data_IF_756375153238
#
_entry.id   IF_756375153238
#
_cell.length_a   1.000
_cell.length_b   1.000
_cell.length_c   1.000
_cell.angle_alpha   90.00
_cell.angle_beta   90.00
_cell.angle_gamma   90.00
#
_symmetry.space_group_name_H-M   'P 1'
#
loop_
_entity.id
_entity.type
_entity.pdbx_description
1 polymer ?
#
# COMPACT_ATOMS: atom_id res chain seq x y z
N UNK A 1 -2.95 -19.57 3.17
CA UNK A 1 -1.84 -20.01 2.91
C UNK A 1 -1.86 -20.43 1.48
N UNK A 2 -2.36 -20.42 1.03
CA UNK A 2 -2.01 -20.43 -0.67
C UNK A 2 -1.55 -19.44 -1.63
N UNK A 3 -2.23 -18.93 -1.09
CA UNK A 3 -2.10 -16.87 -1.69
C UNK A 3 -0.54 -16.49 -1.68
N UNK A 4 -0.14 -16.84 -0.25
CA UNK A 4 1.09 -16.80 0.30
C UNK A 4 2.20 -16.98 -0.28
N UNK A 5 1.73 -18.59 -1.25
CA UNK A 5 2.74 -19.28 -1.86
C UNK A 5 2.77 -18.97 -3.31
N UNK A 6 1.34 -18.44 -3.93
CA UNK A 6 1.86 -18.17 -5.08
C UNK A 6 2.34 -16.66 -5.43
N UNK A 7 2.55 -16.13 -4.72
CA UNK A 7 2.51 -14.35 -4.64
C UNK A 7 4.41 -14.52 -4.50
N UNK A 8 4.68 -15.40 -3.32
CA UNK A 8 6.21 -15.90 -2.97
C UNK A 8 7.17 -16.13 -3.95
N UNK A 9 6.36 -17.25 -4.79
CA UNK A 9 6.77 -17.97 -6.42
C UNK A 9 6.64 -17.16 -7.17
N UNK A 10 6.18 -15.89 -7.65
CA UNK A 10 5.93 -14.96 -8.54
C UNK A 10 7.53 -13.84 -8.78
N UNK A 11 7.39 -13.67 -7.44
CA UNK A 11 8.76 -12.83 -6.75
C UNK A 11 9.47 -12.93 -6.98
N UNK A 12 10.14 -14.88 -6.38
CA UNK A 12 11.21 -15.82 -6.70
C UNK A 12 11.45 -15.83 -7.44
N UNK A 13 10.21 -15.89 -8.97
CA UNK A 13 10.92 -16.16 -10.16
C UNK A 13 11.73 -14.57 -10.75
N UNK A 14 10.90 -13.48 -10.53
CA UNK A 14 10.97 -12.53 -11.13
C UNK A 14 12.45 -12.14 -10.59
N UNK A 15 12.57 -12.63 -9.51
CA UNK A 15 14.21 -11.91 -8.25
C UNK A 15 15.29 -12.60 -9.18
N UNK A 16 15.19 -14.03 -9.89
CA UNK A 16 15.59 -15.01 -10.77
C UNK A 16 16.03 -14.71 -11.85
N UNK A 17 15.26 -14.08 -12.64
CA UNK A 17 15.30 -13.63 -14.14
C UNK A 17 16.28 -12.22 -13.47
N UNK A 18 15.95 -11.08 -13.09
CA UNK A 18 17.01 -9.97 -12.95
C UNK A 18 18.05 -10.67 -12.27
N UNK A 19 18.06 -11.49 -11.70
CA UNK A 19 19.61 -11.86 -11.11
C UNK A 19 20.69 -13.28 -11.84
N UNK A 20 19.90 -13.62 -12.99
CA UNK A 20 20.57 -14.94 -13.61
C UNK A 20 22.01 -14.30 -13.63
N UNK A 21 22.93 -13.61 -14.26
CA UNK A 21 24.18 -13.56 -14.42
C UNK A 21 24.84 -13.65 -13.06
N UNK A 22 24.17 -12.94 -12.41
CA UNK A 22 24.68 -13.26 -10.69
C UNK A 22 24.32 -14.55 -10.33
N UNK A 23 23.71 -14.79 -10.50
CA UNK A 23 22.97 -16.36 -10.23
C UNK A 23 23.99 -17.52 -10.66
N UNK A 24 24.82 -17.41 -12.08
CA UNK A 24 25.39 -18.11 -12.62
C UNK A 24 27.02 -17.82 -12.59
N UNK A 25 27.39 -16.35 -11.97
CA UNK A 25 28.70 -16.28 -11.23
C UNK A 25 28.99 -17.01 -10.07
N UNK A 26 27.97 -17.01 -9.30
CA UNK A 26 27.95 -17.25 -8.03
C UNK A 26 27.88 -19.14 -7.95
N UNK A 27 27.41 -20.10 -9.27
CA UNK A 27 27.22 -21.18 -9.53
C UNK A 27 28.50 -21.58 -9.49
N UNK A 28 29.15 -20.89 -10.55
CA UNK A 28 30.64 -21.18 -10.77
C UNK A 28 31.85 -20.86 -10.07
N UNK A 29 31.53 -19.78 -9.04
CA UNK A 29 32.73 -19.96 -7.91
C UNK A 29 32.15 -21.04 -7.17
N UNK A 30 31.04 -21.36 -6.89
CA UNK A 30 30.26 -22.82 -5.94
C UNK A 30 31.03 -23.54 -6.29
N UNK A 31 31.17 -24.10 -7.74
CA UNK A 31 31.77 -25.14 -8.55
C UNK A 31 33.21 -25.16 -7.95
N UNK A 32 34.23 -23.98 -8.43
CA UNK A 32 35.18 -24.22 -8.30
C UNK A 32 36.14 -23.95 -6.70
N UNK A 33 35.20 -23.59 -5.98
CA UNK A 33 35.20 -23.45 -4.50
C UNK A 33 35.83 -24.71 -3.83
N UNK A 34 37.56 -24.80 -3.17
CA UNK A 34 37.62 -25.96 -2.52
C UNK A 34 38.55 -25.63 -1.11
N UNK A 35 38.55 -26.50 -0.15
CA UNK A 35 38.57 -25.99 1.23
C UNK A 35 37.66 -25.20 1.70
N UNK A 36 38.52 -24.15 2.59
CA UNK A 36 37.85 -23.24 3.39
C UNK A 36 38.01 -22.15 1.90
N UNK A 37 36.81 -21.82 1.66
CA UNK A 37 36.99 -20.67 0.33
C UNK A 37 35.61 -20.02 1.06
N UNK A 38 35.94 -18.49 1.44
CA UNK A 38 34.60 -17.38 1.65
C UNK A 38 34.57 -16.75 0.84
N UNK A 39 32.87 -16.60 0.89
CA UNK A 39 32.04 -15.63 -0.44
C UNK A 39 30.89 -15.05 0.51
N UNK A 40 30.87 -13.92 -0.22
CA UNK A 40 29.62 -12.74 0.56
C UNK A 40 28.80 -12.97 -0.69
N UNK A 41 27.37 -13.02 -0.35
CA UNK A 41 25.74 -12.97 -0.65
C UNK A 41 25.30 -11.51 -0.82
N UNK A 42 25.73 -10.40 -1.27
CA UNK A 42 24.99 -9.07 -0.86
C UNK A 42 23.40 -9.31 -1.08
N UNK A 43 22.85 -9.56 0.00
CA UNK A 43 21.20 -9.38 -0.30
C UNK A 43 20.22 -8.70 0.89
N UNK A 44 19.10 -7.95 0.64
CA UNK A 44 18.97 -6.74 1.39
C UNK A 44 18.46 -7.10 2.08
N UNK A 45 17.00 -8.62 1.60
CA UNK A 45 16.04 -8.44 2.81
C UNK A 45 16.20 -10.92 2.48
N UNK A 46 15.47 -11.28 3.90
CA UNK A 46 16.01 -12.65 3.86
C UNK A 46 14.93 -13.14 3.17
N UNK A 47 14.00 -12.87 2.44
CA UNK A 47 13.15 -13.33 1.57
C UNK A 47 13.80 -13.89 0.51
N UNK A 48 14.81 -12.92 -0.05
CA UNK A 48 15.60 -12.93 -1.23
C UNK A 48 16.79 -13.64 -0.89
N UNK A 49 17.29 -14.11 0.36
CA UNK A 49 18.45 -14.89 0.89
C UNK A 49 17.83 -16.52 1.11
N UNK A 50 16.48 -16.49 1.04
CA UNK A 50 15.79 -17.92 0.70
C UNK A 50 15.65 -18.33 -0.17
N UNK A 51 15.23 -17.65 -1.45
CA UNK A 51 15.09 -17.74 -2.57
C UNK A 51 16.42 -18.17 -3.69
N UNK A 52 17.54 -17.44 -3.21
CA UNK A 52 19.13 -17.77 -3.76
C UNK A 52 19.42 -19.11 -3.51
N UNK A 53 18.83 -19.66 -1.79
CA UNK A 53 19.51 -20.97 -1.31
C UNK A 53 18.54 -21.74 -1.92
N UNK A 54 17.04 -21.74 -1.97
CA UNK A 54 16.10 -22.79 -2.47
C UNK A 54 16.74 -22.69 -4.33
N UNK A 55 17.01 -21.76 -4.52
CA UNK A 55 17.70 -21.94 -6.28
C UNK A 55 18.65 -22.47 -6.24
N UNK A 56 19.67 -22.28 -5.04
CA UNK A 56 20.94 -23.06 -5.53
C UNK A 56 20.58 -25.18 -4.89
N UNK A 57 19.60 -25.24 -4.21
CA UNK A 57 19.34 -26.44 -3.71
C UNK A 57 18.74 -27.30 -5.33
N UNK A 58 18.13 -26.44 -6.00
CA UNK A 58 17.19 -27.15 -6.66
C UNK A 58 18.16 -26.76 -8.37
N UNK A 59 19.55 -26.53 -7.89
CA UNK A 59 19.62 -26.54 -9.48
C UNK A 59 20.68 -27.73 -9.91
N UNK A 60 20.18 -27.77 -11.40
CA UNK A 60 21.03 -29.24 -11.82
C UNK A 60 22.00 -29.09 -11.38
N UNK A 61 22.81 -28.15 -11.75
CA UNK A 61 24.62 -28.15 -12.09
C UNK A 61 25.02 -28.78 -10.22
N UNK A 62 24.30 -28.49 -9.34
CA UNK A 62 24.48 -28.49 -7.78
C UNK A 62 24.19 -30.00 -7.15
N UNK A 63 23.74 -31.19 -8.01
CA UNK A 63 23.29 -32.55 -7.59
C UNK A 63 24.77 -32.60 -6.90
N UNK A 64 25.70 -33.10 -7.05
CA UNK A 64 26.85 -33.27 -6.11
C UNK A 64 27.27 -32.60 -4.88
N UNK A 65 26.43 -31.29 -4.51
CA UNK A 65 26.75 -30.59 -3.73
C UNK A 65 25.87 -30.49 -2.49
N UNK A 66 26.24 -30.44 -1.08
CA UNK A 66 25.43 -30.81 -0.32
C UNK A 66 25.47 -29.23 0.29
N UNK A 67 24.56 -28.05 0.27
CA UNK A 67 24.06 -27.23 1.26
C UNK A 67 23.74 -27.16 2.15
N UNK A 68 24.45 -27.01 3.40
CA UNK A 68 24.22 -26.97 4.78
C UNK A 68 23.71 -25.48 5.29
N UNK A 69 22.72 -25.08 5.77
CA UNK A 69 22.07 -24.02 5.89
C UNK A 69 21.85 -23.70 7.44
N UNK A 70 22.66 -22.94 7.72
CA UNK A 70 22.58 -22.15 9.05
C UNK A 70 22.20 -20.96 9.46
N UNK A 71 20.55 -20.74 10.10
CA UNK A 71 20.19 -19.33 9.99
C UNK A 71 20.51 -18.87 11.93
N UNK A 72 20.96 -17.83 12.39
CA UNK A 72 21.35 -17.08 13.37
C UNK A 72 20.67 -15.70 13.49
N UNK A 73 19.25 -16.18 13.68
CA UNK A 73 18.27 -14.90 14.00
C UNK A 73 18.65 -14.00 15.54
N UNK A 74 19.19 -15.04 16.33
CA UNK A 74 19.71 -14.82 17.34
C UNK A 74 20.64 -13.36 17.75
N UNK A 75 20.18 -12.36 18.32
CA UNK A 75 20.93 -11.52 18.68
C UNK A 75 22.15 -10.97 19.25
N UNK A 76 22.47 -11.86 20.12
CA UNK A 76 23.35 -12.62 21.52
C UNK A 76 24.29 -13.58 21.07
N UNK A 77 24.11 -13.58 19.72
CA UNK A 77 25.48 -14.94 19.56
C UNK A 77 26.94 -14.47 19.31
N UNK A 78 27.51 -14.74 19.93
CA UNK A 78 29.07 -13.83 20.27
C UNK A 78 30.24 -14.92 19.20
N UNK A 79 30.18 -16.17 19.08
CA UNK A 79 30.72 -16.82 18.77
C UNK A 79 30.94 -17.95 17.45
N UNK A 80 30.95 -17.62 16.28
CA UNK A 80 30.15 -18.44 15.31
C UNK A 80 30.34 -19.42 14.85
N UNK A 81 32.13 -19.79 15.19
CA UNK A 81 32.74 -20.68 15.05
C UNK A 81 32.09 -22.29 15.78
N UNK A 82 31.74 -21.74 17.22
CA UNK A 82 30.59 -22.53 18.24
C UNK A 82 29.22 -23.21 17.61
N UNK A 83 28.71 -22.14 17.43
CA UNK A 83 27.24 -22.63 16.90
C UNK A 83 27.67 -22.91 15.35
N UNK A 84 28.45 -22.89 14.22
CA UNK A 84 28.31 -23.58 13.59
C UNK A 84 29.12 -25.15 13.36
N UNK A 85 29.79 -25.67 14.43
CA UNK A 85 30.16 -26.82 14.80
C UNK A 85 29.71 -27.66 15.97
N UNK A 86 28.32 -26.43 16.50
CA UNK A 86 26.95 -27.24 17.37
C UNK A 86 26.07 -27.74 16.31
N UNK A 87 26.21 -26.95 15.06
CA UNK A 87 25.21 -27.34 13.95
C UNK A 87 25.61 -28.03 13.04
N UNK A 88 26.41 -28.80 12.92
CA UNK A 88 27.41 -29.56 12.03
C UNK A 88 27.50 -30.98 12.78
N UNK A 89 27.57 -30.86 13.87
CA UNK A 89 27.62 -32.09 14.68
C UNK A 89 26.31 -32.67 14.95
N UNK A 90 24.80 -31.39 14.33
CA UNK A 90 23.52 -32.51 14.55
C UNK A 90 23.33 -32.65 13.00
N UNK A 91 23.80 -32.03 11.37
CA UNK A 91 23.69 -32.33 10.83
C UNK A 91 24.79 -32.27 10.20
N UNK A 92 25.83 -33.63 9.87
CA UNK A 92 27.05 -34.09 9.34
C UNK A 92 27.04 -33.82 8.15
N UNK A 93 28.40 -33.68 7.45
CA UNK A 93 28.42 -33.49 6.00
C UNK A 93 28.49 -35.15 5.60
N UNK A 94 27.88 -35.17 4.47
CA UNK A 94 27.83 -36.56 3.38
C UNK A 94 29.31 -36.67 2.85
N UNK A 95 29.13 -37.94 2.94
CA UNK A 95 30.68 -38.22 2.75
C UNK A 95 31.00 -38.27 0.92
N UNK A 96 30.04 -38.26 0.09
CA UNK A 96 30.46 -38.40 -1.27
C UNK A 96 29.71 -37.15 -1.91
N UNK A 97 29.32 -36.07 -1.24
CA UNK A 97 29.09 -34.84 -1.54
C UNK A 97 29.79 -33.55 -1.07
N UNK A 98 30.31 -32.81 -2.20
CA UNK A 98 31.28 -31.28 -1.57
C UNK A 98 30.14 -30.49 -0.70
N UNK A 99 30.52 -29.75 0.34
CA UNK A 99 30.23 -29.33 0.95
C UNK A 99 29.96 -28.01 1.63
N UNK A 100 29.01 -27.37 1.74
CA UNK A 100 28.74 -25.53 1.32
C UNK A 100 27.91 -24.93 2.41
N UNK A 101 28.46 -24.68 3.18
CA UNK A 101 27.93 -23.73 4.18
C UNK A 101 27.75 -22.41 3.87
N UNK A 102 25.94 -22.40 3.99
CA UNK A 102 25.24 -20.90 3.90
C UNK A 102 24.71 -20.60 5.14
N UNK A 103 25.23 -19.35 5.72
CA UNK A 103 25.13 -18.78 6.84
C UNK A 103 24.26 -17.29 6.60
N UNK A 104 23.00 -17.28 6.87
CA UNK A 104 22.00 -16.10 7.15
C UNK A 104 21.90 -15.92 8.33
N UNK A 105 20.93 -14.16 8.19
CA UNK A 105 20.56 -13.68 9.61
C UNK A 105 21.16 -13.68 10.33
N UNK A 106 22.69 -13.11 9.97
CA UNK A 106 23.82 -12.93 11.19
C UNK A 106 23.88 -11.22 11.36
N UNK A 107 23.49 -10.56 10.87
CA UNK A 107 23.14 -9.46 10.74
C UNK A 107 22.21 -8.95 11.85
N UNK A 108 21.69 -9.60 12.55
CA UNK A 108 21.22 -9.33 13.99
C UNK A 108 21.99 -9.27 15.37
N UNK A 109 23.16 -10.18 15.21
CA UNK A 109 24.67 -10.58 16.39
C UNK A 109 25.07 -9.41 15.83
N UNK A 110 25.52 -9.26 14.52
CA UNK A 110 25.98 -7.75 14.01
C UNK A 110 25.40 -6.58 14.71
N UNK A 111 24.34 -6.21 14.35
CA UNK A 111 23.89 -5.23 14.73
C UNK A 111 24.35 -3.84 14.21
N UNK A 112 23.96 -2.50 14.54
CA UNK A 112 24.04 -1.71 14.17
C UNK A 112 24.87 -0.21 15.26
N UNK A 113 24.48 -0.92 16.38
CA UNK A 113 26.02 0.12 17.76
C UNK A 113 27.42 -0.41 17.38
N UNK A 114 28.13 -0.14 18.22
CA UNK A 114 29.50 0.12 18.83
C UNK A 114 30.23 -1.11 18.67
N UNK A 115 31.23 -1.44 18.40
CA UNK A 115 32.39 -3.14 17.54
C UNK A 115 31.95 -3.69 17.78
N UNK A 116 31.24 -4.92 17.09
CA UNK A 116 30.48 -6.25 17.44
C UNK A 116 31.34 -7.14 18.03
N UNK A 117 30.63 -7.70 19.17
CA UNK A 117 31.61 -8.79 19.67
C UNK A 117 31.99 -10.05 18.62
N UNK A 118 31.21 -10.87 18.29
CA UNK A 118 31.18 -11.69 16.99
C UNK A 118 32.01 -11.38 15.82
N UNK A 119 32.23 -10.40 15.36
CA UNK A 119 33.34 -9.97 14.33
C UNK A 119 34.68 -9.72 15.23
N UNK A 120 34.61 -9.27 16.48
CA UNK A 120 36.05 -9.11 17.29
C UNK A 120 36.44 -10.57 17.10
N UNK A 121 35.63 -11.45 17.79
CA UNK A 121 35.81 -13.53 17.63
C UNK A 121 36.34 -13.74 16.42
N UNK A 122 35.69 -13.11 15.45
CA UNK A 122 35.98 -13.76 14.32
C UNK A 122 37.63 -13.58 13.81
N UNK A 123 38.33 -13.02 14.04
CA UNK A 123 39.29 -12.13 14.27
C UNK A 123 40.53 -12.86 14.57
N UNK A 124 39.97 -13.57 16.15
CA UNK A 124 40.89 -14.50 17.26
C UNK A 124 40.93 -15.84 16.85
N UNK A 125 39.45 -16.53 16.33
CA UNK A 125 39.17 -18.00 15.93
C UNK A 125 39.20 -18.32 14.41
N UNK A 126 39.94 -16.93 13.30
CA UNK A 126 40.26 -17.25 12.47
C UNK A 126 41.20 -18.89 11.69
N UNK A 127 42.03 -18.66 12.05
CA UNK A 127 42.98 -19.95 12.28
C UNK A 127 42.22 -20.87 12.55
N UNK A 128 41.23 -21.37 13.53
CA UNK A 128 40.49 -22.74 13.72
C UNK A 128 39.49 -22.72 12.54
N UNK A 129 38.99 -22.28 11.53
CA UNK A 129 38.17 -22.17 10.64
C UNK A 129 38.55 -22.90 9.65
N UNK A 130 39.91 -22.84 9.81
CA UNK A 130 41.14 -23.87 8.34
C UNK A 130 41.22 -25.26 9.00
N UNK A 131 40.95 -25.75 10.49
CA UNK A 131 40.68 -27.08 10.56
C UNK A 131 39.08 -27.58 10.41
N UNK A 132 38.46 -26.81 11.81
CA UNK A 132 37.20 -26.98 11.77
C UNK A 132 36.13 -27.26 11.00
N UNK A 133 36.29 -26.64 10.13
CA UNK A 133 34.64 -26.21 8.83
C UNK A 133 36.08 -25.61 7.40
N UNK A 134 36.90 -27.04 6.82
CA UNK A 134 37.62 -26.83 5.97
C UNK A 134 36.57 -26.86 4.51
N UNK A 135 35.72 -26.05 4.46
CA UNK A 135 34.57 -26.51 3.23
C UNK A 135 34.33 -24.71 3.13
N UNK A 136 33.79 -24.43 1.69
CA UNK A 136 33.24 -23.17 1.35
C UNK A 136 32.12 -22.63 2.22
N UNK A 137 32.25 -21.25 2.65
CA UNK A 137 31.14 -20.56 3.31
C UNK A 137 30.51 -19.46 2.59
N UNK A 138 29.67 -19.38 2.68
CA UNK A 138 28.60 -18.18 1.62
C UNK A 138 28.27 -17.37 3.25
N UNK A 139 28.22 -16.42 3.27
CA UNK A 139 27.60 -15.15 3.76
C UNK A 139 26.93 -14.75 3.42
N UNK A 140 25.13 -14.80 3.66
CA UNK A 140 24.05 -13.93 2.97
C UNK A 140 24.05 -12.87 3.65
N UNK A 141 24.08 -12.07 3.54
CA UNK A 141 24.23 -10.56 4.34
C UNK A 141 24.22 -9.66 3.63
N UNK A 142 23.16 -8.09 4.32
CA UNK A 142 23.10 -7.09 3.91
C UNK A 142 24.57 -6.49 3.81
N UNK A 143 24.41 -5.01 2.37
CA UNK A 143 25.48 -4.63 2.43
C UNK A 143 26.17 -3.52 3.46
N UNK A 144 25.37 -3.53 4.34
CA UNK A 144 25.72 -2.55 5.69
C UNK A 144 26.41 -3.37 6.54
N UNK A 145 26.25 -4.55 6.34
CA UNK A 145 26.55 -6.28 7.42
C UNK A 145 27.42 -6.21 6.81
N UNK A 146 27.90 -6.51 5.64
CA UNK A 146 29.43 -6.86 4.62
C UNK A 146 30.67 -5.64 4.99
N UNK A 147 29.84 -4.18 4.96
CA UNK A 147 30.71 -3.19 5.31
C UNK A 147 31.01 -3.12 6.62
N UNK A 148 30.69 -3.80 7.67
CA UNK A 148 30.66 -3.78 9.48
C UNK A 148 32.02 -5.29 9.32
N UNK A 149 32.02 -6.14 8.37
CA UNK A 149 32.70 -7.48 8.22
C UNK A 149 34.07 -6.47 7.81
N UNK A 150 33.83 -5.87 6.63
CA UNK A 150 35.07 -5.43 6.56
C UNK A 150 36.02 -4.66 7.06
N UNK A 151 35.52 -3.73 8.11
CA UNK A 151 35.55 -3.12 9.13
C UNK A 151 36.19 -3.49 10.54
N UNK A 152 35.68 -4.14 10.90
CA UNK A 152 35.79 -4.63 12.40
C UNK A 152 35.97 -6.34 12.09
N UNK A 153 36.01 -6.85 10.91
CA UNK A 153 37.02 -8.24 11.34
C UNK A 153 37.84 -8.41 9.96
N UNK A 154 38.68 -7.49 9.96
CA UNK A 154 39.57 -7.27 8.61
C UNK A 154 40.72 -8.63 8.36
N UNK A 155 41.04 -9.03 9.33
CA UNK A 155 41.48 -10.27 9.59
C UNK A 155 40.91 -11.68 8.80
N UNK A 156 40.03 -11.48 9.17
CA UNK A 156 38.89 -12.58 8.48
C UNK A 156 37.88 -12.61 7.24
N UNK A 157 37.68 -11.00 7.15
CA UNK A 157 38.17 -10.43 5.53
C UNK A 157 38.96 -10.60 4.54
N UNK A 158 39.60 -10.57 4.98
CA UNK A 158 41.21 -10.76 4.15
C UNK A 158 40.95 -12.09 3.20
N UNK A 159 40.41 -12.74 3.93
CA UNK A 159 39.99 -14.78 3.19
C UNK A 159 38.86 -14.31 2.15
N UNK A 160 37.90 -13.47 2.14
CA UNK A 160 37.51 -13.11 0.87
C UNK A 160 37.58 -13.66 0.05
N UNK A 161 36.80 -14.78 -0.88
CA UNK A 161 37.54 -15.01 -1.98
C UNK A 161 36.30 -14.36 -3.71
N UNK A 162 34.92 -13.81 -3.05
CA UNK A 162 34.40 -13.17 -4.18
C UNK A 162 33.08 -12.50 -3.09
N UNK A 163 32.18 -11.38 -3.82
CA UNK A 163 31.23 -10.91 -3.62
C UNK A 163 30.33 -10.97 -4.66
N UNK A 164 29.31 -11.42 -4.60
CA UNK A 164 28.17 -11.51 -5.05
C UNK A 164 26.81 -10.42 -5.11
N UNK A 165 26.78 -9.65 -5.38
CA UNK A 165 25.93 -8.65 -5.46
C UNK A 165 24.35 -9.05 -6.11
N UNK A 166 23.39 -8.98 -5.56
CA UNK A 166 22.35 -9.61 -5.87
C UNK A 166 21.24 -7.89 -5.88
N UNK A 167 20.54 -7.69 -7.24
CA UNK A 167 19.84 -6.47 -6.84
C UNK A 167 18.86 -7.02 -6.37
N UNK A 168 18.07 -6.72 -5.22
CA UNK A 168 16.86 -6.46 -4.61
C UNK A 168 16.14 -6.60 -5.37
N UNK A 169 15.00 -6.74 -5.49
CA UNK A 169 13.49 -6.34 -5.85
C UNK A 169 13.02 -4.99 -5.31
N UNK A 170 13.12 -4.18 -6.56
CA UNK A 170 12.71 -2.71 -5.58
C UNK A 170 11.73 -3.01 -4.82
N UNK A 171 12.03 -2.51 -3.55
CA UNK A 171 10.90 -2.56 -2.32
C UNK A 171 9.32 -1.85 -3.07
N UNK A 172 8.28 -2.86 -2.90
CA UNK A 172 6.86 -2.10 -2.74
C UNK A 172 7.24 -0.83 -1.90
N UNK A 173 8.35 -0.12 -1.90
CA UNK A 173 8.34 1.02 -1.33
C UNK A 173 9.76 1.95 -2.00
N UNK A 174 9.17 2.25 -3.54
CA UNK A 174 9.31 3.69 -3.63
C UNK A 174 9.21 3.79 -4.88
N UNK A 175 8.99 3.16 -5.70
CA UNK A 175 7.77 3.23 -7.56
C UNK A 175 6.58 3.40 -6.74
N UNK A 176 5.99 2.81 -5.60
CA UNK A 176 4.93 3.04 -5.10
C UNK A 176 4.83 4.33 -4.42
N UNK A 177 5.55 4.69 -3.21
CA UNK A 177 5.94 5.75 -2.61
C UNK A 177 5.89 6.99 -3.43
N UNK A 178 6.82 7.04 -4.43
CA UNK A 178 6.44 8.59 -5.45
C UNK A 178 5.50 9.01 -5.87
N UNK A 179 5.32 7.50 -6.61
CA UNK A 179 3.93 7.42 -7.57
C UNK A 179 2.81 7.67 -6.79
N UNK A 180 2.61 6.69 -5.71
CA UNK A 180 1.37 7.04 -4.80
C UNK A 180 1.84 8.49 -4.16
N UNK A 181 2.92 8.59 -3.71
CA UNK A 181 3.10 10.59 -3.37
C UNK A 181 2.85 11.02 -4.49
N UNK A 182 3.53 11.31 -5.68
CA UNK A 182 3.25 12.14 -6.72
C UNK A 182 1.68 12.09 -6.84
N UNK A 183 1.10 11.01 -6.77
CA UNK A 183 -0.51 10.91 -7.03
C UNK A 183 -1.08 11.58 -6.21
N UNK A 184 -0.75 10.87 -4.75
CA UNK A 184 -1.25 11.27 -3.65
C UNK A 184 -0.90 13.13 -3.10
N UNK A 185 -0.11 13.67 -3.68
CA UNK A 185 0.89 14.77 -3.53
C UNK A 185 -0.24 15.76 -4.02
N UNK A 186 -0.75 15.24 -5.27
CA UNK A 186 -2.08 16.01 -5.74
C UNK A 186 -3.57 16.02 -5.24
N UNK A 187 -3.85 15.04 -4.12
CA UNK A 187 -5.22 15.00 -3.77
C UNK A 187 -5.80 16.46 -3.56
N UNK A 188 -4.96 17.64 -3.11
CA UNK A 188 -5.16 18.85 -3.13
C UNK A 188 -6.47 19.32 -4.74
N UNK A 189 -7.51 19.74 -3.88
CA UNK A 189 -8.28 19.94 -4.87
C UNK A 189 -7.46 21.50 -5.27
N UNK A 190 -7.48 21.56 -6.53
CA UNK A 190 -7.28 22.90 -7.62
C UNK A 190 -5.67 22.83 -8.39
N UNK A 191 -5.32 21.96 -9.02
CA UNK A 191 -4.35 21.68 -10.05
C UNK A 191 -5.03 21.10 -10.96
N UNK A 192 -5.12 21.68 -11.97
CA UNK A 192 -5.41 21.30 -13.35
C UNK A 192 -4.53 19.69 -13.84
N UNK A 193 -5.62 18.59 -13.88
CA UNK A 193 -4.63 17.69 -14.10
C UNK A 193 -4.11 17.77 -15.53
N UNK A 194 -2.69 17.23 -15.70
CA UNK A 194 -1.50 17.06 -16.86
C UNK A 194 -1.97 16.30 -18.08
N UNK A 195 -2.27 16.84 -19.53
CA UNK A 195 -2.04 16.08 -20.58
C UNK A 195 -0.99 14.53 -20.24
N UNK A 196 0.67 15.42 -20.00
CA UNK A 196 1.46 14.67 -19.88
C UNK A 196 1.34 13.47 -18.60
N UNK A 197 0.65 13.33 -17.64
CA UNK A 197 0.19 12.16 -16.76
C UNK A 197 -0.33 11.08 -17.13
N UNK A 198 -1.54 11.69 -17.85
CA UNK A 198 -2.50 10.58 -18.89
C UNK A 198 -1.53 9.45 -19.74
N UNK A 199 -0.95 10.90 -20.43
CA UNK A 199 0.04 10.14 -21.34
C UNK A 199 1.26 8.96 -20.77
N UNK A 200 1.86 9.15 -19.90
CA UNK A 200 2.96 8.54 -18.85
C UNK A 200 1.72 7.01 -18.81
N UNK A 201 0.55 7.45 -18.31
CA UNK A 201 0.05 6.69 -17.05
C UNK A 201 -0.93 5.18 -18.58
N UNK A 202 -0.87 5.81 -19.94
CA UNK A 202 -1.34 5.10 -21.00
C UNK A 202 -0.73 4.31 -21.19
N UNK A 203 0.79 4.35 -21.52
CA UNK A 203 2.40 3.96 -22.01
C UNK A 203 2.27 3.27 -20.46
N UNK A 204 2.22 3.33 -19.52
CA UNK A 204 2.42 2.14 -18.45
C UNK A 204 1.53 1.48 -18.60
N UNK A 205 0.46 1.67 -18.72
CA UNK A 205 -1.14 0.41 -19.08
C UNK A 205 -0.55 -0.41 -20.26
N UNK A 206 0.06 0.32 -21.31
CA UNK A 206 0.41 -0.57 -22.03
C UNK A 206 1.67 -1.91 -22.15
N UNK A 207 2.97 -1.10 -21.78
CA UNK A 207 3.80 -1.99 -21.17
C UNK A 207 3.44 -3.03 -19.99
N UNK A 208 2.92 -2.91 -19.02
CA UNK A 208 2.29 -4.01 -18.10
C UNK A 208 1.35 -4.80 -19.09
N UNK A 209 0.18 -4.03 -19.66
CA UNK A 209 -0.40 -5.48 -20.54
C UNK A 209 0.23 -6.19 -21.59
N UNK A 210 1.52 -5.93 -21.74
CA UNK A 210 2.29 -6.78 -22.76
C UNK A 210 3.30 -7.43 -21.47
N UNK A 211 3.32 -7.32 -20.61
CA UNK A 211 4.04 -8.07 -19.55
C UNK A 211 2.93 -9.13 -18.88
N UNK A 212 1.41 -8.72 -18.83
CA UNK A 212 0.23 -9.30 -18.82
C UNK A 212 0.12 -8.97 -16.77
N UNK A 213 1.05 -8.19 -16.52
CA UNK A 213 0.89 -8.08 -15.35
C UNK A 213 -0.30 -7.47 -14.60
N UNK A 214 -1.25 -8.02 -14.21
CA UNK A 214 -2.66 -7.67 -14.11
C UNK A 214 -2.84 -6.64 -12.70
N UNK A 215 -2.20 -6.66 -11.46
CA UNK A 215 -2.14 -6.12 -10.38
C UNK A 215 -2.09 -4.69 -11.39
N UNK A 216 -1.10 -4.22 -11.93
CA UNK A 216 -0.15 -3.26 -12.15
C UNK A 216 -1.31 -2.29 -13.40
N UNK A 217 -1.82 -3.64 -13.94
CA UNK A 217 -2.80 -2.94 -14.85
C UNK A 217 -4.04 -2.39 -14.50
N UNK A 218 -4.77 -2.85 -13.35
CA UNK A 218 -5.55 -2.36 -12.67
C UNK A 218 -5.78 -1.04 -12.11
N UNK A 219 -4.19 -1.25 -10.98
CA UNK A 219 -3.64 0.19 -10.00
C UNK A 219 -3.23 1.14 -11.56
N UNK A 220 -2.85 1.24 -12.43
CA UNK A 220 -3.15 2.07 -13.60
C UNK A 220 -4.40 2.46 -14.14
N UNK A 221 -5.16 1.37 -13.91
CA UNK A 221 -6.41 1.63 -14.98
C UNK A 221 -7.29 2.80 -13.84
N UNK A 222 -7.45 2.82 -12.78
CA UNK A 222 -7.80 3.36 -11.21
C UNK A 222 -7.46 5.08 -11.42
N UNK A 223 -6.01 4.89 -11.67
CA UNK A 223 -5.45 6.11 -11.72
C UNK A 223 -5.63 6.99 -13.29
N UNK A 224 -5.79 6.24 -14.08
CA UNK A 224 -6.22 6.83 -15.29
C UNK A 224 -7.28 7.43 -15.26
N UNK A 225 -8.43 6.20 -14.23
CA UNK A 225 -9.82 7.09 -14.53
C UNK A 225 -10.14 8.04 -13.48
N UNK A 226 -9.07 8.23 -12.46
CA UNK A 226 -9.07 9.27 -11.53
C UNK A 226 -8.83 10.60 -12.39
N UNK A 227 -7.47 10.27 -13.18
CA UNK A 227 -7.12 11.41 -14.08
C UNK A 227 -8.14 12.09 -15.13
N UNK A 228 -8.87 11.33 -15.56
CA UNK A 228 -9.89 11.35 -16.27
C UNK A 228 -10.77 12.25 -15.60
N UNK A 229 -11.83 11.85 -14.77
CA UNK A 229 -11.91 12.82 -13.92
C UNK A 229 -12.22 14.23 -13.42
N UNK A 230 -11.15 14.27 -13.40
CA UNK A 230 -10.36 15.45 -12.72
C UNK A 230 -10.43 16.47 -14.09
N UNK A 231 -10.09 16.14 -15.47
CA UNK A 231 -10.59 16.77 -16.38
C UNK A 231 -12.14 16.87 -16.63
N UNK A 232 -12.77 16.48 -16.28
CA UNK A 232 -13.97 15.98 -16.66
C UNK A 232 -14.63 15.07 -17.91
N UNK A 233 -13.71 14.52 -18.69
CA UNK A 233 -13.86 13.19 -18.96
C UNK A 233 -14.59 12.12 -18.89
N UNK A 234 -15.47 12.27 -18.29
CA UNK A 234 -16.22 11.49 -17.36
C UNK A 234 -16.74 10.09 -18.49
N UNK A 235 -16.91 9.69 -19.51
CA UNK A 235 -16.87 8.40 -20.34
C UNK A 235 -15.47 7.79 -19.90
N UNK A 236 -14.52 8.21 -20.21
CA UNK A 236 -13.07 8.17 -20.49
C UNK A 236 -12.50 7.64 -19.12
N UNK A 237 -13.15 8.07 -18.10
CA UNK A 237 -13.00 7.81 -16.72
C UNK A 237 -13.95 6.62 -16.42
N UNK A 238 -15.17 6.34 -16.49
CA UNK A 238 -15.94 5.35 -17.00
C UNK A 238 -15.31 4.16 -17.35
N UNK A 239 -15.05 4.23 -18.51
CA UNK A 239 -14.22 3.29 -19.55
C UNK A 239 -13.05 2.54 -18.59
N UNK A 240 -12.03 3.37 -18.08
CA UNK A 240 -10.81 2.98 -17.26
C UNK A 240 -11.30 1.90 -16.09
N UNK A 241 -12.43 2.79 -15.76
CA UNK A 241 -12.78 2.20 -13.96
C UNK A 241 -13.42 0.76 -14.00
N UNK A 242 -14.64 0.73 -15.60
CA UNK A 242 -14.79 -0.02 -15.76
C UNK A 242 -13.79 -1.49 -16.29
N UNK A 243 -12.95 -1.74 -16.38
CA UNK A 243 -11.67 -2.33 -17.33
C UNK A 243 -11.27 -2.35 -15.98
N UNK A 244 -10.83 -1.64 -15.01
CA UNK A 244 -10.11 -2.29 -13.93
C UNK A 244 -11.03 -3.24 -12.91
N UNK A 245 -12.27 -2.79 -12.95
CA UNK A 245 -13.50 -3.36 -12.24
C UNK A 245 -13.18 -4.91 -12.63
N UNK A 246 -13.55 -5.20 -14.01
CA UNK A 246 -13.25 -6.16 -14.89
C UNK A 246 -12.30 -7.30 -14.42
N UNK A 247 -10.65 -6.57 -14.54
CA UNK A 247 -9.97 -7.21 -14.29
C UNK A 247 -9.74 -7.88 -12.65
N UNK A 248 -10.60 -6.59 -11.58
CA UNK A 248 -10.31 -7.23 -10.33
C UNK A 248 -10.82 -8.07 -9.78
N UNK A 249 -12.19 -8.27 -10.75
CA UNK A 249 -13.17 -9.71 -10.37
C UNK A 249 -12.61 -11.08 -11.00
N UNK A 250 -11.34 -10.81 -11.76
CA UNK A 250 -10.79 -12.03 -12.05
C UNK A 250 -10.21 -12.72 -10.82
N UNK A 251 -9.75 -11.52 -10.06
CA UNK A 251 -8.37 -11.98 -8.79
C UNK A 251 -9.18 -11.41 -7.36
N UNK A 252 -9.57 -13.05 -6.58
CA UNK A 252 -10.25 -12.67 -5.23
C UNK A 252 -9.50 -11.77 -4.59
N UNK A 253 -8.14 -11.91 -4.58
CA UNK A 253 -7.12 -11.36 -3.29
C UNK A 253 -7.03 -9.60 -3.31
N UNK A 254 -7.88 -9.09 -4.53
CA UNK A 254 -7.74 -7.31 -4.80
C UNK A 254 -8.84 -6.79 -3.79
N UNK A 255 -9.67 -7.59 -3.35
CA UNK A 255 -10.63 -6.73 -3.01
C UNK A 255 -10.64 -5.37 -2.59
N UNK A 256 -9.58 -4.69 -1.43
CA UNK A 256 -9.62 -3.48 -0.95
C UNK A 256 -9.48 -2.80 -2.61
N UNK A 257 -8.25 -2.88 -3.55
CA UNK A 257 -8.46 -2.36 -4.67
C UNK A 257 -9.71 -2.02 -5.25
N UNK A 258 -10.59 -2.87 -5.39
CA UNK A 258 -12.11 -3.58 -6.01
C UNK A 258 -13.16 -2.20 -5.38
N UNK A 259 -12.54 -2.34 -4.16
CA UNK A 259 -13.75 -0.99 -3.47
C UNK A 259 -13.29 0.02 -3.31
N UNK A 260 -11.86 0.79 -3.68
CA UNK A 260 -11.52 1.58 -4.41
C UNK A 260 -11.89 2.17 -5.65
N UNK A 261 -11.78 0.58 -6.75
CA UNK A 261 -12.29 1.40 -7.95
C UNK A 261 -14.07 1.67 -7.71
N UNK A 262 -14.62 0.58 -7.06
CA UNK A 262 -16.11 1.43 -6.87
C UNK A 262 -16.46 2.61 -6.14
N UNK A 263 -15.57 3.35 -5.22
CA UNK A 263 -15.96 4.25 -5.22
C UNK A 263 -15.67 5.23 -6.08
N UNK A 264 -14.58 5.45 -6.98
CA UNK A 264 -14.50 5.54 -7.49
C UNK A 264 -15.21 6.39 -8.69
N UNK A 265 -16.11 5.14 -9.32
CA UNK A 265 -16.88 4.95 -10.26
C UNK A 265 -18.05 5.61 -9.55
N UNK A 266 -18.74 5.82 -8.42
CA UNK A 266 -19.47 5.94 -7.39
C UNK A 266 -19.46 7.73 -7.76
N UNK A 267 -18.22 8.27 -7.76
CA UNK A 267 -18.06 9.89 -8.14
C UNK A 267 -18.07 9.89 -9.12
N UNK A 268 -17.86 9.40 -10.57
CA UNK A 268 -17.80 9.63 -11.72
C UNK A 268 -19.58 9.61 -12.70
N UNK A 269 -20.05 8.21 -11.55
CA UNK A 269 -21.39 8.49 -12.38
C UNK A 269 -22.63 9.31 -11.28
N UNK A 270 -22.17 10.02 -10.38
CA UNK A 270 -23.15 11.16 -9.52
C UNK A 270 -22.69 12.39 -10.77
N UNK A 271 -21.21 12.30 -11.30
CA UNK A 271 -21.03 13.66 -11.57
C UNK A 271 -21.81 14.07 -13.46
N UNK A 272 -21.97 12.42 -13.76
CA UNK A 272 -22.20 12.03 -14.56
C UNK A 272 -23.75 12.06 -14.85
N UNK A 273 -24.48 13.04 -13.65
CA UNK A 273 -25.81 12.44 -13.43
C UNK A 273 -26.31 11.22 -13.83
N UNK A 274 -25.74 9.79 -13.43
CA UNK A 274 -26.19 8.36 -13.42
C UNK A 274 -25.89 7.92 -12.25
N UNK A 275 -27.73 8.56 -11.47
CA UNK A 275 -27.38 8.31 -10.28
C UNK A 275 -28.06 7.18 -9.23
N UNK A 276 -28.84 6.55 -10.46
CA UNK A 276 -29.42 4.70 -9.94
C UNK A 276 -27.51 4.08 -9.88
N UNK A 277 -26.98 4.01 -10.95
CA UNK A 277 -25.46 3.06 -11.02
C UNK A 277 -25.01 3.68 -9.84
N UNK A 278 -24.67 4.87 -9.30
CA UNK A 278 -23.65 5.76 -8.38
C UNK A 278 -24.55 5.51 -7.25
N UNK A 279 -26.14 4.98 -6.71
CA UNK A 279 -26.67 4.23 -5.51
C UNK A 279 -26.51 2.92 -5.61
N UNK A 280 -25.92 2.13 -6.46
CA UNK A 280 -25.91 1.29 -6.61
C UNK A 280 -24.94 0.64 -6.13
N UNK A 281 -23.66 1.52 -6.86
CA UNK A 281 -21.90 1.41 -6.85
C UNK A 281 -22.01 1.84 -4.93
N UNK A 282 -22.35 2.92 -4.54
CA UNK A 282 -22.41 3.21 -2.97
C UNK A 282 -22.98 2.18 -2.00
N UNK A 283 -23.69 1.78 -2.55
CA UNK A 283 -24.81 0.15 -2.33
C UNK A 283 -23.46 -1.36 -2.09
N UNK A 284 -22.83 -1.51 -2.94
CA UNK A 284 -21.98 -2.36 -2.71
C UNK A 284 -20.35 -2.19 -2.04
N UNK A 285 -19.80 -0.24 -2.05
CA UNK A 285 -18.75 -0.40 -0.97
C UNK A 285 -19.73 -0.87 0.05
N UNK A 286 -20.92 -0.36 0.87
CA UNK A 286 -21.45 -0.25 1.53
C UNK A 286 -21.66 -1.67 2.26
N UNK A 287 -21.49 -2.65 1.63
CA UNK A 287 -21.48 -3.85 2.32
C UNK A 287 -20.22 -4.59 2.59
N UNK A 288 -18.57 -3.90 2.29
CA UNK A 288 -17.76 -4.18 3.07
C UNK A 288 -17.15 -3.24 4.04
N UNK A 289 -17.71 -1.88 3.78
CA UNK A 289 -17.45 -0.44 4.58
C UNK A 289 -18.79 -1.02 5.37
N UNK A 290 -18.37 -0.36 7.17
CA UNK A 290 -19.25 -0.64 8.20
C UNK A 290 -19.43 0.34 8.55
N UNK A 291 -19.93 0.99 10.06
CA UNK A 291 -19.43 1.37 11.20
C UNK A 291 -18.23 1.23 12.11
N UNK A 292 -18.62 -0.07 12.20
CA UNK A 292 -17.36 -0.95 13.05
C UNK A 292 -16.11 -0.98 12.33
N UNK A 293 -16.00 -0.64 11.18
CA UNK A 293 -14.74 -1.23 10.23
C UNK A 293 -15.16 -0.66 9.09
N UNK A 294 -13.59 0.31 8.55
CA UNK A 294 -13.06 1.20 7.56
C UNK A 294 -14.51 2.40 8.47
N UNK A 295 -14.86 2.84 9.48
CA UNK A 295 -15.53 3.93 9.86
C UNK A 295 -15.46 5.04 9.26
N UNK A 296 -14.92 5.67 9.33
CA UNK A 296 -14.14 6.92 8.74
C UNK A 296 -14.76 7.14 6.90
N UNK A 297 -14.40 5.77 6.39
CA UNK A 297 -14.75 5.36 5.00
C UNK A 297 -16.21 5.43 4.75
N UNK A 298 -16.78 4.64 5.77
CA UNK A 298 -18.14 4.10 5.94
C UNK A 298 -18.97 5.71 5.50
N UNK A 299 -18.24 6.55 6.81
CA UNK A 299 -18.83 8.02 6.69
C UNK A 299 -19.09 8.57 5.38
N UNK A 300 -17.99 8.53 4.68
CA UNK A 300 -17.86 9.34 3.66
C UNK A 300 -18.33 8.65 2.81
N UNK A 301 -18.84 7.36 2.41
CA UNK A 301 -19.71 6.87 1.68
C UNK A 301 -21.51 7.25 1.82
N UNK A 302 -21.18 6.86 2.93
CA UNK A 302 -23.21 7.87 3.56
C UNK A 302 -23.27 8.94 3.08
N UNK A 303 -21.95 10.02 3.10
CA UNK A 303 -22.37 11.78 2.63
C UNK A 303 -22.53 11.45 1.58
N UNK A 304 -21.76 10.60 0.74
CA UNK A 304 -21.61 10.86 -1.00
C UNK A 304 -22.73 10.32 -1.42
N UNK A 305 -23.34 9.39 -0.71
CA UNK A 305 -24.81 8.49 -1.42
C UNK A 305 -25.77 9.36 -0.93
N UNK A 306 -25.80 9.91 0.32
CA UNK A 306 -26.94 11.18 0.76
C UNK A 306 -26.86 12.12 -0.34
N UNK A 307 -25.94 12.68 -0.66
CA UNK A 307 -25.67 14.12 -2.15
C UNK A 307 -26.47 13.22 -3.30
N UNK A 308 -26.34 11.86 -3.69
CA UNK A 308 -26.81 11.24 -4.52
C UNK A 308 -28.27 11.32 -5.17
N UNK A 309 -28.79 10.58 -3.61
CA UNK A 309 -30.43 11.51 -2.73
C UNK A 309 -30.54 12.36 -2.67
N UNK A 310 -30.28 13.59 -2.83
CA UNK A 310 -30.29 14.97 -3.02
C UNK A 310 -30.52 15.81 -4.43
N UNK A 311 -29.79 14.87 -5.21
CA UNK A 311 -29.44 15.34 -6.72
C UNK A 311 -30.41 14.24 -7.55
N UNK A 312 -30.58 12.81 -7.13
CA UNK A 312 -31.56 12.16 -7.55
C UNK A 312 -33.18 12.64 -7.66
N UNK A 313 -33.81 13.04 -9.08
CA UNK A 313 -34.84 13.16 -9.41
C UNK A 313 -35.70 12.13 -10.03
N UNK A 314 -34.96 10.94 -9.60
CA UNK A 314 -36.02 9.70 -10.42
C UNK A 314 -36.51 9.23 -8.93
N UNK A 315 -38.19 8.43 -9.11
CA UNK A 315 -38.55 7.95 -7.86
C UNK A 315 -39.21 9.27 -6.81
N UNK A 316 -39.76 8.93 -6.20
CA UNK A 316 -40.15 9.70 -5.08
C UNK A 316 -39.57 10.80 -4.43
N UNK A 317 -39.30 12.43 -4.66
CA UNK A 317 -38.43 13.24 -4.37
C UNK A 317 -38.79 13.21 -2.47
N UNK A 318 -39.64 13.04 -2.07
CA UNK A 318 -40.16 12.78 -0.58
C UNK A 318 -39.09 11.52 0.22
N UNK A 319 -39.28 10.63 -0.10
CA UNK A 319 -38.16 9.28 -0.16
C UNK A 319 -36.87 9.50 -0.41
N UNK A 320 -36.92 9.80 -0.91
CA UNK A 320 -34.81 10.43 -1.71
C UNK A 320 -34.49 11.64 -0.68
N UNK A 321 -35.29 12.64 0.19
CA UNK A 321 -34.78 13.11 1.22
C UNK A 321 -34.48 12.51 2.09
N UNK A 322 -35.81 11.55 2.91
CA UNK A 322 -35.59 11.28 3.78
C UNK A 322 -34.62 10.27 3.86
N UNK A 323 -33.97 9.86 2.69
CA UNK A 323 -32.86 9.11 2.49
C UNK A 323 -31.58 9.64 2.11
N UNK A 324 -31.71 10.95 2.76
CA UNK A 324 -30.68 11.69 2.22
C UNK A 324 -30.16 12.07 3.71
N UNK A 325 -31.31 12.51 4.26
CA UNK A 325 -31.40 12.69 5.80
C UNK A 325 -30.19 11.65 6.37
N UNK A 326 -31.32 10.60 6.42
CA UNK A 326 -30.48 8.76 6.92
C UNK A 326 -29.18 9.06 6.85
N UNK A 327 -28.81 9.08 5.35
CA UNK A 327 -27.45 8.99 5.31
C UNK A 327 -26.07 9.99 5.64
N UNK A 328 -26.85 11.62 6.00
CA UNK A 328 -26.19 12.30 6.75
C UNK A 328 -25.78 12.30 8.22
N UNK A 329 -26.79 11.64 8.57
CA UNK A 329 -27.17 11.79 10.09
C UNK A 329 -25.70 10.34 10.32
N UNK A 330 -26.30 9.49 9.76
CA UNK A 330 -24.87 8.36 9.51
C UNK A 330 -23.87 8.75 9.58
N UNK A 331 -23.50 9.78 8.72
CA UNK A 331 -22.14 10.32 8.59
C UNK A 331 -21.62 11.01 9.78
N UNK A 332 -22.68 11.40 10.28
CA UNK A 332 -22.68 12.67 11.31
C UNK A 332 -22.06 11.49 13.10
N UNK A 333 -22.24 10.32 13.08
CA UNK A 333 -21.88 9.18 13.98
C UNK A 333 -20.82 9.16 14.40
N UNK A 334 -19.96 9.39 13.14
CA UNK A 334 -18.35 9.44 13.01
C UNK A 334 -18.06 10.53 12.75
N UNK A 335 -18.33 11.38 12.03
CA UNK A 335 -17.90 12.74 11.72
C UNK A 335 -18.44 14.00 12.46
N UNK A 336 -17.35 13.98 13.70
CA UNK A 336 -17.78 15.04 14.97
C UNK A 336 -16.62 16.02 14.95
N UNK A 337 -17.35 17.18 15.40
CA UNK A 337 -16.80 18.70 15.20
C UNK A 337 -15.18 18.64 15.74
N UNK A 338 -15.32 17.63 16.63
CA UNK A 338 -13.75 17.74 17.26
C UNK A 338 -12.38 16.18 16.19
N UNK A 339 -13.22 15.51 15.77
CA UNK A 339 -12.50 14.63 15.34
C UNK A 339 -12.37 14.79 13.38
N UNK A 340 -12.97 15.05 13.25
CA UNK A 340 -13.65 15.82 11.75
C UNK A 340 -14.18 17.07 11.43
N UNK A 341 -13.31 17.71 11.63
CA UNK A 341 -14.03 19.27 11.68
C UNK A 341 -14.58 19.60 9.96
N UNK A 342 -13.99 19.61 9.31
CA UNK A 342 -14.46 20.10 8.04
C UNK A 342 -15.12 19.18 7.40
N UNK A 343 -14.96 17.81 7.36
CA UNK A 343 -16.01 16.58 6.89
C UNK A 343 -17.53 16.88 7.65
N UNK A 344 -17.32 17.33 8.83
CA UNK A 344 -18.62 17.26 10.21
C UNK A 344 -19.45 18.79 9.29
N UNK A 345 -18.46 19.87 8.86
CA UNK A 345 -19.23 21.07 8.64
C UNK A 345 -19.87 20.92 7.29
N UNK A 346 -19.04 19.94 6.46
CA UNK A 346 -19.50 19.62 5.00
C UNK A 346 -20.97 18.88 5.33
N UNK A 347 -20.91 18.10 6.19
CA UNK A 347 -21.91 17.17 6.11
C UNK A 347 -23.01 17.79 6.95
N UNK A 348 -23.03 18.55 7.79
CA UNK A 348 -23.79 19.80 8.33
C UNK A 348 -24.65 20.29 7.24
N UNK A 349 -23.76 21.08 6.46
CA UNK A 349 -24.57 21.92 5.60
C UNK A 349 -25.21 21.12 4.19
N UNK A 350 -24.61 19.73 4.18
CA UNK A 350 -25.58 19.05 3.09
C UNK A 350 -27.01 18.46 3.66
N UNK A 351 -27.13 18.39 5.11
CA UNK A 351 -28.46 18.08 6.20
C UNK A 351 -28.88 19.23 5.83
N UNK A 352 -28.29 20.46 6.14
CA UNK A 352 -29.15 21.64 6.41
C UNK A 352 -29.70 21.84 5.00
N UNK A 353 -29.22 21.69 3.17
CA UNK A 353 -29.83 21.25 2.43
C UNK A 353 -31.11 20.39 2.14
N UNK A 354 -30.87 19.24 3.03
CA UNK A 354 -31.67 18.32 2.80
C UNK A 354 -32.71 18.54 3.63
N UNK A 355 -32.47 19.32 4.88
CA UNK A 355 -34.03 19.92 5.61
C UNK A 355 -35.08 21.12 4.99
N UNK A 356 -33.74 21.95 4.23
CA UNK A 356 -34.73 23.01 3.66
C UNK A 356 -35.35 22.95 2.66
N UNK A 357 -34.50 21.60 1.60
CA UNK A 357 -36.00 20.90 0.71
C UNK A 357 -37.02 19.97 1.11
N UNK A 358 -36.83 19.68 3.00
CA UNK A 358 -37.86 18.48 2.56
C UNK A 358 -39.21 18.52 2.61
N UNK A 359 -39.72 17.62 2.45
CA UNK A 359 -41.46 17.77 2.01
C UNK A 359 -42.57 17.39 3.36
N UNK A 360 -41.66 16.27 3.71
CA UNK A 360 -42.45 15.52 5.25
C UNK A 360 -42.15 16.58 6.40
N UNK A 361 -43.61 16.43 7.10
CA UNK A 361 -43.07 17.14 8.65
C UNK A 361 -43.50 18.49 8.18
N UNK A 362 -43.58 19.44 9.26
CA UNK A 362 -44.12 20.93 9.04
C UNK A 362 -42.97 22.03 8.69
N UNK A 363 -43.53 22.38 7.66
CA UNK A 363 -42.19 23.53 6.84
C UNK A 363 -41.34 24.32 7.76
N UNK A 364 -42.15 24.87 8.92
CA UNK A 364 -41.37 25.91 9.51
C UNK A 364 -40.55 24.88 10.55
N UNK A 365 -40.70 24.05 10.80
CA UNK A 365 -40.09 22.93 11.63
C UNK A 365 -38.65 23.10 10.98
N UNK A 366 -38.92 21.54 9.49
CA UNK A 366 -37.95 21.77 8.91
C UNK A 366 -36.63 23.12 8.38
N UNK A 367 -37.29 23.78 8.11
CA UNK A 367 -36.47 25.42 7.82
C UNK A 367 -35.79 25.63 9.05
N UNK A 368 -36.34 25.62 10.45
CA UNK A 368 -35.49 25.67 11.85
C UNK A 368 -34.17 24.41 12.07
N UNK A 369 -34.68 23.17 11.55
CA UNK A 369 -33.60 22.28 10.96
C UNK A 369 -32.15 22.73 10.36
N UNK A 370 -32.74 23.20 9.25
CA UNK A 370 -32.34 23.25 8.17
C UNK A 370 -31.11 24.88 8.88
N UNK A 371 -31.77 26.00 9.35
CA UNK A 371 -30.48 27.09 9.85
C UNK A 371 -29.97 26.40 10.85
N UNK A 372 -29.90 25.71 12.24
CA UNK A 372 -29.35 24.98 13.23
C UNK A 372 -28.13 24.34 12.29
N UNK A 373 -28.54 23.45 11.54
CA UNK A 373 -27.29 22.72 10.38
C UNK A 373 -26.75 23.66 9.70
N UNK A 374 -26.85 24.96 9.06
CA UNK A 374 -25.86 25.51 8.60
C UNK A 374 -25.21 26.32 9.67
N UNK A 375 -25.59 26.88 10.43
CA UNK A 375 -25.01 27.36 11.57
C UNK A 375 -24.41 26.66 12.31
N UNK A 376 -24.01 24.94 12.52
CA UNK A 376 -23.19 24.43 13.11
C UNK A 376 -21.96 24.25 11.66
N UNK A 377 -21.95 24.07 10.97
CA UNK A 377 -21.32 24.14 9.54
C UNK A 377 -20.20 25.58 9.61
N UNK A 378 -20.98 26.11 10.21
CA UNK A 378 -20.12 27.97 10.28
C UNK A 378 -19.60 27.90 11.40
N UNK A 379 -19.81 26.63 12.37
CA UNK A 379 -18.39 27.02 13.58
C UNK A 379 -17.06 26.61 12.63
N UNK A 380 -17.02 26.05 12.15
CA UNK A 380 -15.73 25.31 11.02
C UNK A 380 -15.34 25.92 10.06
N UNK A 381 -16.33 26.19 8.86
CA UNK A 381 -16.04 27.15 7.80
C UNK A 381 -16.83 28.58 7.98
N UNK A 382 -15.33 29.21 8.18
CA UNK A 382 -14.65 30.33 8.75
C UNK A 382 -14.65 30.99 7.80
N UNK A 383 -14.87 32.69 7.03
CA UNK A 383 -14.30 33.43 6.25
C UNK A 383 -12.86 33.07 5.96
N UNK A 384 -12.22 33.09 6.90
CA UNK A 384 -10.06 32.97 6.90
C UNK A 384 -9.82 31.56 6.59
N UNK A 385 -10.73 30.70 6.98
CA UNK A 385 -10.13 29.19 6.81
C UNK A 385 -10.72 28.24 5.93
N UNK A 386 -11.82 28.81 5.48
CA UNK A 386 -12.66 27.93 4.25
C UNK A 386 -13.69 29.55 3.31
N UNK A 387 -13.12 29.89 2.99
CA UNK A 387 -13.94 31.45 2.18
C UNK A 387 -14.69 30.97 1.86
N UNK A 388 -14.84 30.11 0.23
CA UNK A 388 -15.63 29.07 -0.59
C UNK A 388 -16.68 28.52 0.17
N UNK A 389 -16.21 27.27 1.17
CA UNK A 389 -17.44 26.82 1.69
C UNK A 389 -18.30 27.80 2.50
N UNK A 390 -17.62 28.91 3.31
CA UNK A 390 -18.41 29.66 4.25
C UNK A 390 -19.10 30.57 3.20
N UNK A 391 -19.27 30.94 2.07
CA UNK A 391 -19.67 31.69 0.92
C UNK A 391 -20.63 31.02 0.86
N UNK A 392 -20.60 29.85 0.32
CA UNK A 392 -21.51 28.53 0.20
C UNK A 392 -22.93 28.34 1.23
N UNK A 393 -22.27 28.25 2.64
CA UNK A 393 -22.94 28.15 3.42
C UNK A 393 -23.68 28.95 3.94
N UNK A 394 -23.16 30.45 3.97
CA UNK A 394 -23.86 31.75 3.87
C UNK A 394 -25.14 31.90 3.28
N UNK A 395 -24.96 31.77 2.07
CA UNK A 395 -26.25 31.97 0.84
C UNK A 395 -26.81 30.77 1.44
N UNK A 396 -26.65 30.12 1.67
CA UNK A 396 -27.52 28.57 1.92
C UNK A 396 -28.59 28.96 3.07
N UNK A 397 -27.64 29.47 4.28
CA UNK A 397 -28.15 30.01 5.84
C UNK A 397 -29.29 31.25 5.18
N UNK A 398 -28.71 32.45 4.60
CA UNK A 398 -29.38 33.32 3.41
C UNK A 398 -30.99 32.92 2.78
N UNK A 399 -30.76 32.06 2.38
CA UNK A 399 -31.87 31.63 1.48
C UNK A 399 -33.06 30.88 2.33
N UNK A 400 -32.36 30.20 3.52
CA UNK A 400 -33.31 29.33 4.73
C UNK A 400 -33.98 30.39 5.51
N UNK A 401 -33.47 31.80 5.50
CA UNK A 401 -34.09 32.81 6.87
C UNK A 401 -35.03 34.03 5.63
N UNK A 402 -34.70 33.35 4.36
CA UNK A 402 -35.96 34.18 3.72
C UNK A 402 -36.99 33.52 3.27
N UNK A 403 -37.08 32.15 3.60
CA UNK A 403 -37.44 31.28 3.38
C UNK A 403 -38.84 30.96 4.99
N UNK A 404 -37.75 31.36 6.19
CA UNK A 404 -38.13 31.17 7.30
C UNK A 404 -39.88 31.93 8.22
N UNK A 405 -40.87 31.10 8.29
CA UNK A 405 -42.17 31.31 8.93
C UNK A 405 -42.44 31.69 10.05
N UNK A 406 -41.37 31.31 10.97
CA UNK A 406 -41.29 31.82 12.21
C UNK A 406 -40.51 32.98 12.34
N UNK A 407 -41.13 34.03 13.52
CA UNK A 407 -40.27 35.40 14.02
C UNK A 407 -40.92 36.36 12.94
N UNK A 408 -40.51 37.69 13.20
CA UNK A 408 -41.24 38.82 12.31
C UNK A 408 -39.98 38.83 10.89
N UNK A 409 -40.89 38.69 10.29
CA UNK A 409 -39.90 39.21 8.81
C UNK A 409 -38.56 40.13 8.93
N UNK A 410 -38.91 41.24 9.65
CA UNK A 410 -38.15 41.86 9.38
C UNK A 410 -36.42 41.51 10.18
N UNK A 411 -36.85 40.42 11.46
CA UNK A 411 -35.42 39.81 12.35
C UNK A 411 -34.48 38.45 11.48
N UNK A 412 -35.78 38.20 10.17
CA UNK A 412 -35.07 37.40 9.23
C UNK A 412 -34.54 37.57 7.93
N UNK A 413 -34.43 39.01 7.19
CA UNK A 413 -34.17 39.77 6.52
C UNK A 413 -32.83 40.50 6.98
#
# INVERSE_FOLDING_TARGET
MLETKSFSIYNHRLFLVKNQQRLAELLTFIDFAEGLTIGFIEVNRNEEANWIVESLMNNSQCQNIQFIVLNIDDSQVRFLLDEILNYLSKNPPLEDKKQVLIIKGLENSIGFKDYPPILQNLNFVRDAFTYDVPYPILFCLPKDTITRFARFAPDFWAWKSGIFKFESLPEEKNIDRQFVNFARGLERDGVSETQARIDLLTRLFAEYSAEKNISMMITTLQQLGVAYYRRGELQKAEESLLEALNLSNQITSLEPTKVATLETLGYVYKKAKKYEEAETIYQQVLNVYSEQKFSQKWAKIQNSLGNVYLDKNQGSKADNLERAISCFNSALEVYTRDSFPSEWAMTQNNLGVAYSNRIRGERADNLELAIVAYNQSLEVYTRDSFPSEWAMTQNNLGNAYSDRIRGEKAENL
#
